data_IF_976160430665
#
_entry.id   IF_976160430665
#
_cell.length_a   1.000
_cell.length_b   1.000
_cell.length_c   1.000
_cell.angle_alpha   90.00
_cell.angle_beta   90.00
_cell.angle_gamma   90.00
#
_symmetry.space_group_name_H-M   'P 1'
#
loop_
_entity.id
_entity.type
_entity.pdbx_description
1 polymer ?
#
# COMPACT_ATOMS: atom_id res chain seq x y z
N UNK A 1 24.27 -9.34 7.54
CA UNK A 1 23.75 -8.54 6.62
C UNK A 1 21.86 -8.62 6.49
N UNK A 2 20.90 -8.27 6.90
CA UNK A 2 19.44 -8.98 6.45
C UNK A 2 19.49 -7.79 5.34
N UNK A 3 18.96 -7.73 4.03
CA UNK A 3 18.95 -7.22 2.99
C UNK A 3 17.38 -7.39 3.24
N UNK A 4 16.98 -5.93 3.84
CA UNK A 4 15.41 -5.72 3.96
C UNK A 4 14.85 -5.40 2.26
N UNK A 5 13.76 -6.31 2.13
CA UNK A 5 13.37 -7.15 0.63
C UNK A 5 12.45 -5.45 1.10
N UNK A 6 12.62 -4.69 0.17
CA UNK A 6 11.77 -3.52 0.07
C UNK A 6 11.16 -3.55 -1.15
N UNK A 7 9.68 -3.42 -1.12
CA UNK A 7 8.52 -3.45 -2.41
C UNK A 7 8.21 -4.56 -2.20
N UNK A 8 8.40 -5.51 -1.16
CA UNK A 8 7.45 -6.81 -1.44
C UNK A 8 5.77 -7.07 -0.98
N UNK A 9 5.24 -5.29 -0.31
CA UNK A 9 4.33 -5.75 0.53
C UNK A 9 4.72 -5.36 2.17
N UNK A 10 5.33 -5.85 2.58
CA UNK A 10 5.88 -6.15 4.09
C UNK A 10 6.30 -5.06 4.54
N UNK A 11 6.68 -3.87 4.03
CA UNK A 11 7.15 -2.50 4.36
C UNK A 11 6.43 -1.67 4.96
N UNK A 12 5.85 -1.40 6.06
CA UNK A 12 4.59 -0.53 6.31
C UNK A 12 4.81 0.16 7.05
N UNK A 13 4.97 1.80 7.34
CA UNK A 13 4.40 2.24 5.80
C UNK A 13 5.25 2.19 4.75
N UNK A 14 4.27 1.95 3.51
CA UNK A 14 5.37 1.54 2.05
C UNK A 14 5.68 3.27 1.35
N UNK A 15 7.03 2.99 0.76
CA UNK A 15 7.14 4.06 0.13
C UNK A 15 6.51 4.42 -0.67
N UNK A 16 5.49 5.71 -1.00
CA UNK A 16 4.84 6.52 -1.78
C UNK A 16 5.52 5.99 -3.57
N UNK A 17 6.34 5.92 -3.84
CA UNK A 17 6.87 5.44 -5.22
C UNK A 17 6.49 4.25 -5.70
N UNK A 18 6.64 3.30 -4.39
CA UNK A 18 6.32 2.17 -4.83
C UNK A 18 4.74 1.86 -5.03
N UNK A 19 4.19 2.30 -4.05
CA UNK A 19 2.54 2.52 -4.29
C UNK A 19 2.16 2.63 -5.31
N UNK A 20 2.37 4.19 -6.13
CA UNK A 20 2.47 4.46 -7.46
C UNK A 20 3.18 3.34 -8.55
N UNK A 21 3.94 3.06 -8.52
CA UNK A 21 4.57 1.89 -9.24
C UNK A 21 3.67 0.95 -9.52
N UNK A 22 3.08 0.03 -8.49
CA UNK A 22 2.32 -0.77 -8.11
C UNK A 22 0.65 -0.55 -8.53
N UNK A 23 0.35 0.51 -8.64
CA UNK A 23 -1.26 0.97 -9.50
C UNK A 23 -0.95 1.12 -10.46
N UNK A 24 0.36 1.93 -11.06
CA UNK A 24 0.57 2.29 -12.90
C UNK A 24 0.54 0.66 -13.45
N UNK A 25 1.35 -0.29 -12.86
CA UNK A 25 1.12 -1.69 -13.23
C UNK A 25 0.05 -2.55 -13.37
N UNK A 26 -0.50 -2.17 -12.28
CA UNK A 26 -2.06 -2.63 -12.10
C UNK A 26 -3.23 -1.83 -13.61
N UNK A 27 -2.46 -0.97 -13.88
CA UNK A 27 -3.48 -0.02 -15.61
C UNK A 27 -4.22 0.59 -14.31
N UNK A 28 -4.35 1.26 -13.38
CA UNK A 28 -4.67 2.36 -12.93
C UNK A 28 -3.43 3.86 -12.51
N UNK A 29 -4.35 4.99 -12.61
CA UNK A 29 -3.48 5.89 -12.80
C UNK A 29 -2.93 6.40 -11.73
N UNK A 30 -2.23 7.42 -11.32
CA UNK A 30 -1.22 8.06 -9.99
C UNK A 30 -2.38 8.61 -8.93
N UNK A 31 -3.18 9.19 -9.76
CA UNK A 31 -4.79 9.87 -8.58
C UNK A 31 -5.00 8.77 -7.68
N UNK A 32 -5.20 7.24 -8.60
CA UNK A 32 -5.73 6.06 -7.77
C UNK A 32 -5.01 5.70 -6.33
N UNK A 33 -3.70 5.92 -6.75
CA UNK A 33 -2.79 5.24 -6.00
C UNK A 33 -2.52 6.78 -4.81
N UNK A 34 -2.61 7.85 -5.28
CA UNK A 34 -2.98 8.89 -4.19
C UNK A 34 -3.39 8.53 -3.23
N UNK A 35 -5.35 8.49 -3.75
CA UNK A 35 -6.08 8.05 -2.29
C UNK A 35 -6.01 7.12 -2.00
N UNK A 36 -5.81 5.81 -2.22
CA UNK A 36 -5.20 4.86 -1.54
C UNK A 36 -3.98 4.92 -0.55
N UNK A 37 -2.84 5.60 -0.63
CA UNK A 37 -1.65 6.36 -0.06
C UNK A 37 -2.17 7.00 1.13
N UNK A 38 -3.00 8.39 0.89
CA UNK A 38 -3.40 8.70 1.62
C UNK A 38 -5.04 8.11 2.91
N UNK A 39 -5.35 7.05 2.14
CA UNK A 39 -6.42 6.83 3.18
C UNK A 39 -5.54 6.01 4.52
N UNK A 40 -4.77 5.27 3.47
CA UNK A 40 -4.03 4.56 4.69
C UNK A 40 -2.83 5.21 5.84
N UNK A 41 -2.71 6.35 5.47
CA UNK A 41 -1.75 7.13 5.93
C UNK A 41 -2.39 7.61 7.04
N UNK A 42 -3.73 8.10 6.92
CA UNK A 42 -4.64 9.24 8.02
C UNK A 42 -4.80 7.98 9.23
N UNK A 43 -5.09 7.01 8.93
CA UNK A 43 -5.37 5.62 9.50
C UNK A 43 -3.73 5.15 10.50
N UNK A 44 -2.82 5.66 10.07
CA UNK A 44 -1.30 4.79 10.61
C UNK A 44 -0.66 3.99 9.54
N UNK A 45 -1.71 3.98 8.75
CA UNK A 45 -1.47 2.21 8.15
C UNK A 45 -1.70 1.24 9.22
N UNK A 46 -3.11 1.22 9.96
CA UNK A 46 -3.14 0.20 10.93
C UNK A 46 -4.42 -0.75 10.51
N UNK A 47 -5.01 -1.46 11.00
CA UNK A 47 -6.07 -2.56 10.66
C UNK A 47 -7.23 -1.94 11.56
N UNK A 48 -8.68 -2.39 11.51
CA UNK A 48 -9.53 -1.71 12.51
C UNK A 48 -9.68 -2.30 14.02
N UNK A 49 -8.26 -3.44 14.25
CA UNK A 49 -8.02 -3.60 15.75
C UNK A 49 -7.17 -3.25 16.20
N UNK A 50 -6.51 -1.97 15.36
CA UNK A 50 -5.39 -0.87 15.66
C UNK A 50 -4.28 -1.09 15.76
N UNK A 51 -4.00 -2.43 14.97
CA UNK A 51 -2.06 -3.34 14.38
C UNK A 51 -2.29 -2.56 13.19
N UNK A 52 -0.85 -2.82 13.28
CA UNK A 52 -0.04 -2.17 11.77
C UNK A 52 -0.59 -3.44 10.80
N UNK A 53 -0.78 -3.01 9.67
CA UNK A 53 -1.23 -3.85 8.71
C UNK A 53 0.15 -4.70 8.15
N UNK A 54 0.18 -6.06 7.57
CA UNK A 54 1.13 -6.73 7.56
C UNK A 54 1.63 -6.77 5.82
N UNK A 55 1.06 -6.61 4.87
CA UNK A 55 0.86 -6.06 3.59
C UNK A 55 -0.17 -5.60 2.83
N UNK A 56 0.99 -3.89 2.37
CA UNK A 56 0.25 -2.91 1.81
C UNK A 56 -0.34 -3.39 0.47
N UNK A 57 0.44 -4.18 -0.20
CA UNK A 57 -0.15 -4.96 -1.80
C UNK A 57 -1.38 -5.38 -0.97
N UNK A 58 -1.73 -6.40 -0.60
CA UNK A 58 -3.02 -6.69 -0.67
C UNK A 58 -3.77 -5.87 -0.16
N UNK A 59 -3.63 -4.67 0.71
CA UNK A 59 -5.01 -3.66 0.61
C UNK A 59 -4.76 -2.88 -0.28
N UNK A 60 -4.01 -2.98 -0.88
CA UNK A 60 -4.20 -2.30 -2.52
C UNK A 60 -4.78 -3.33 -3.40
N UNK A 61 -4.74 -4.48 -3.64
CA UNK A 61 -5.33 -5.37 -4.44
C UNK A 61 -6.96 -5.08 -4.16
N UNK A 62 -7.51 -5.24 -2.53
CA UNK A 62 -8.78 -5.00 -2.32
C UNK A 62 -9.08 -3.79 -2.56
N UNK A 63 -8.61 -2.69 -2.78
CA UNK A 63 -8.74 -1.21 -3.01
C UNK A 63 -9.17 -0.95 -4.41
N UNK A 64 -8.43 -1.64 -5.37
CA UNK A 64 -8.47 -1.81 -6.88
C UNK A 64 -9.96 -2.71 -7.42
N UNK A 65 -10.10 -3.74 -6.57
CA UNK A 65 -10.68 -5.03 -7.32
C UNK A 65 -11.80 -5.59 -6.28
N UNK A 66 -11.87 -5.29 -5.25
CA UNK A 66 -12.93 -5.23 -4.79
C UNK A 66 -14.25 -4.10 -3.98
N UNK A 67 -14.14 -2.90 -4.59
CA UNK A 67 -14.57 -1.89 -4.23
C UNK A 67 -16.02 -1.66 -4.35
#
# INVERSE_FOLDING_TARGET
MKLALAGLGAQVPPNRKHVEIYFIQAGHCQKTAQQFYQHYSEKRWLNPDGKLIADWKRCAWQWIWNR
#
